data_IF_542502357458
#
_entry.id   IF_542502357458
#
_cell.length_a   1.000
_cell.length_b   1.000
_cell.length_c   1.000
_cell.angle_alpha   90.00
_cell.angle_beta   90.00
_cell.angle_gamma   90.00
#
_symmetry.space_group_name_H-M   'P 1'
#
loop_
_entity.id
_entity.type
_entity.pdbx_description
1 polymer ?
#
# COMPACT_ATOMS: atom_id res chain seq x y z
N UNK A 1 27.44 7.86 -8.47
CA UNK A 1 26.07 7.31 -7.73
C UNK A 1 26.39 6.32 -8.30
N UNK A 2 26.44 4.70 -8.02
CA UNK A 2 25.76 3.82 -8.16
C UNK A 2 25.05 3.59 -8.86
N UNK A 3 24.60 2.82 -10.14
CA UNK A 3 23.87 2.31 -10.79
C UNK A 3 22.82 1.17 -9.87
N UNK A 4 23.42 0.99 -8.82
CA UNK A 4 22.95 -0.27 -8.03
C UNK A 4 21.59 0.75 -6.85
N UNK A 5 22.29 1.56 -6.52
CA UNK A 5 21.62 2.36 -4.77
C UNK A 5 20.29 3.22 -5.87
N UNK A 6 20.70 3.82 -7.23
CA UNK A 6 19.57 4.36 -7.53
C UNK A 6 18.45 3.43 -8.15
N UNK A 7 19.21 2.08 -8.33
CA UNK A 7 18.10 0.98 -8.80
C UNK A 7 16.82 0.85 -7.44
N UNK A 8 17.76 0.31 -6.90
CA UNK A 8 16.98 0.61 -5.37
C UNK A 8 16.07 1.29 -4.79
N UNK A 9 16.08 2.52 -4.51
CA UNK A 9 15.87 3.76 -4.64
C UNK A 9 14.75 3.77 -5.34
N UNK A 10 14.94 4.09 -7.18
CA UNK A 10 13.77 4.06 -7.70
C UNK A 10 12.88 2.30 -7.73
N UNK A 11 13.41 1.54 -7.68
CA UNK A 11 11.91 0.83 -7.01
C UNK A 11 11.44 0.37 -5.75
N UNK A 12 11.99 1.00 -4.73
CA UNK A 12 11.03 1.27 -3.40
C UNK A 12 10.14 2.62 -3.77
N UNK A 13 10.13 3.52 -4.29
CA UNK A 13 9.35 4.45 -4.89
C UNK A 13 8.23 4.27 -5.77
N UNK A 14 8.50 3.31 -6.89
CA UNK A 14 8.29 2.60 -7.83
C UNK A 14 6.84 1.60 -7.19
N UNK A 15 7.56 0.97 -5.74
CA UNK A 15 6.65 -0.07 -5.34
C UNK A 15 5.73 0.60 -4.22
N UNK A 16 6.17 2.11 -3.66
CA UNK A 16 5.12 2.60 -2.59
C UNK A 16 3.92 3.07 -3.54
N UNK A 17 4.38 3.76 -4.93
CA UNK A 17 2.97 3.75 -5.63
C UNK A 17 2.23 3.65 -6.14
N UNK A 18 2.40 2.41 -6.24
CA UNK A 18 1.64 0.96 -6.44
C UNK A 18 1.10 0.60 -5.51
N UNK A 19 1.65 0.48 -3.99
CA UNK A 19 0.58 0.58 -3.29
C UNK A 19 -0.18 1.34 -3.03
N UNK A 20 -0.33 2.57 -3.13
CA UNK A 20 -1.00 3.70 -2.89
C UNK A 20 -1.87 3.82 -3.86
N UNK A 21 -1.54 3.35 -5.39
CA UNK A 21 -2.56 3.36 -6.18
C UNK A 21 -4.20 1.72 -6.08
N UNK A 22 -2.97 0.60 -5.74
CA UNK A 22 -3.66 -0.40 -5.28
C UNK A 22 -4.51 -0.37 -4.06
N UNK A 23 -4.28 0.28 -3.42
CA UNK A 23 -4.68 0.40 -1.78
C UNK A 23 -5.95 1.62 -2.05
N UNK A 24 -5.79 2.33 -3.50
CA UNK A 24 -6.89 3.53 -3.27
C UNK A 24 -7.83 3.07 -3.73
N UNK A 25 -7.49 2.42 -5.01
CA UNK A 25 -8.39 1.64 -6.21
C UNK A 25 -9.29 0.41 -5.43
N UNK A 26 -8.83 -0.73 -4.95
CA UNK A 26 -9.59 -1.20 -3.78
C UNK A 26 -10.29 -0.50 -2.42
N UNK A 27 -10.31 0.78 -1.77
CA UNK A 27 -11.03 0.70 -1.31
C UNK A 27 -12.24 1.38 -1.63
N UNK A 28 -11.86 2.02 -2.97
CA UNK A 28 -13.11 2.82 -3.20
C UNK A 28 -14.31 1.82 -4.31
N UNK A 29 -13.50 1.22 -4.87
CA UNK A 29 -14.21 -0.11 -5.41
C UNK A 29 -15.27 -0.57 -4.62
N UNK A 30 -14.47 -1.15 -2.85
CA UNK A 30 -15.11 -1.72 -1.96
C UNK A 30 -16.64 -0.81 -1.20
N UNK A 31 -16.14 0.66 -1.20
CA UNK A 31 -16.57 1.58 -0.82
C UNK A 31 -18.51 1.76 -1.64
N UNK A 32 -17.62 1.52 -2.76
CA UNK A 32 -18.54 1.81 -4.11
C UNK A 32 -19.54 0.51 -4.12
N UNK A 33 -19.36 -0.56 -4.14
CA UNK A 33 -19.94 -1.84 -3.90
C UNK A 33 -21.30 -1.57 -2.56
N UNK A 34 -20.64 -1.19 -1.27
CA UNK A 34 -21.24 -1.36 -0.16
C UNK A 34 -22.27 -0.08 -0.12
N UNK A 35 -21.97 1.11 -1.16
CA UNK A 35 -23.33 2.24 -0.96
C UNK A 35 -23.01 3.33 0.02
N UNK A 36 -21.56 2.68 0.73
CA UNK A 36 -21.84 3.62 2.21
C UNK A 36 -21.32 5.43 1.61
N UNK A 37 -22.71 5.89 1.59
CA UNK A 37 -22.45 7.56 1.94
C UNK A 37 -22.24 8.44 2.73
N UNK A 38 -21.68 9.79 3.25
CA UNK A 38 -21.72 10.76 4.38
C UNK A 38 -20.58 9.98 4.72
N UNK A 39 -20.57 10.67 6.57
CA UNK A 39 -19.09 10.53 7.09
C UNK A 39 -19.02 9.40 7.51
N UNK A 40 -19.69 8.25 8.08
CA UNK A 40 -19.40 6.96 7.93
C UNK A 40 -18.88 6.21 7.58
N UNK A 41 -18.80 6.34 5.53
CA UNK A 41 -18.36 5.73 4.84
C UNK A 41 -17.16 6.51 4.62
N UNK A 42 -16.90 7.62 4.72
CA UNK A 42 -15.52 8.26 5.32
C UNK A 42 -14.50 7.68 6.04
N UNK A 43 -15.37 7.32 6.97
CA UNK A 43 -13.70 6.68 8.12
C UNK A 43 -14.02 5.40 7.91
N UNK A 44 -14.95 4.52 7.44
CA UNK A 44 -14.82 3.05 6.92
C UNK A 44 -13.97 2.90 5.73
N UNK A 45 -13.82 3.89 4.58
CA UNK A 45 -12.79 4.12 3.82
C UNK A 45 -11.48 4.44 4.03
N UNK A 46 -11.24 5.37 4.82
CA UNK A 46 -9.77 5.58 5.57
C UNK A 46 -9.53 4.07 6.43
N UNK A 47 -10.43 3.40 7.20
CA UNK A 47 -9.20 2.05 7.14
C UNK A 47 -9.76 0.94 6.40
N UNK A 48 -10.25 0.81 5.82
CA UNK A 48 -10.38 -0.10 4.15
C UNK A 48 -8.65 0.27 3.82
N UNK A 49 -8.60 1.48 3.54
CA UNK A 49 -7.41 2.16 2.74
C UNK A 49 -6.07 2.10 3.54
N UNK A 50 -6.25 2.36 4.91
CA UNK A 50 -4.72 1.80 5.57
C UNK A 50 -4.63 0.54 6.07
N UNK A 51 -5.97 -0.42 5.82
CA UNK A 51 -5.19 -2.26 6.30
C UNK A 51 -5.15 -2.46 4.54
N UNK A 52 -5.52 -1.88 3.55
CA UNK A 52 -4.51 -2.31 2.26
C UNK A 52 -3.59 -2.03 2.09
N UNK A 53 -3.80 -0.77 2.62
CA UNK A 53 -2.09 -0.09 2.23
C UNK A 53 -1.23 -1.25 2.48
N UNK A 54 -1.29 -1.02 3.99
CA UNK A 54 -0.10 -1.96 4.88
C UNK A 54 -0.40 -3.38 5.01
N UNK A 55 -1.54 -3.89 4.28
CA UNK A 55 -1.40 -5.19 3.58
C UNK A 55 -0.71 -5.53 2.33
N UNK A 56 -0.66 -4.24 1.22
CA UNK A 56 0.21 -4.48 -0.15
C UNK A 56 1.06 -4.51 0.42
N UNK A 57 1.84 -2.91 1.15
CA UNK A 57 3.53 -3.22 1.41
C UNK A 57 3.80 -4.18 2.03
N UNK A 58 3.19 -5.47 2.81
CA UNK A 58 3.69 -6.26 3.38
C UNK A 58 4.14 -7.19 2.06
N UNK A 59 2.79 -7.30 0.98
CA UNK A 59 3.11 -8.42 0.31
C UNK A 59 4.10 -8.07 -0.50
N UNK A 60 4.45 -6.64 -0.64
CA UNK A 60 5.79 -6.39 -1.56
C UNK A 60 7.11 -6.71 -0.94
N UNK A 61 7.03 -6.64 0.18
CA UNK A 61 8.14 -6.65 1.73
C UNK A 61 8.27 -8.09 1.38
N UNK A 62 7.87 -8.75 1.42
CA UNK A 62 8.13 -10.73 0.90
C UNK A 62 8.37 -11.02 -0.11
N UNK A 63 7.42 -10.59 -1.03
CA UNK A 63 7.82 -10.88 -2.34
C UNK A 63 9.57 -10.58 -3.06
N UNK A 64 9.19 -9.08 -2.68
CA UNK A 64 11.18 -8.77 -3.66
C UNK A 64 11.98 -8.75 -2.41
N UNK A 65 11.70 -9.22 -1.55
CA UNK A 65 12.79 -9.44 -0.45
C UNK A 65 13.34 -7.46 -0.13
N UNK A 66 12.56 -6.24 0.02
CA UNK A 66 12.84 -5.15 0.54
C UNK A 66 12.08 -5.00 1.53
N UNK A 67 13.10 -5.13 2.11
CA UNK A 67 12.83 -4.68 3.92
C UNK A 67 12.66 -3.29 4.35
N UNK A 68 12.16 -2.62 4.34
CA UNK A 68 11.41 -1.50 4.95
C UNK A 68 10.61 -0.76 5.80
N UNK A 69 10.28 -1.65 6.65
CA UNK A 69 10.17 -1.60 8.35
C UNK A 69 9.97 -3.32 9.16
N UNK A 70 11.18 -3.88 8.20
CA UNK A 70 11.24 -5.30 9.02
C UNK A 70 10.70 -6.05 9.78
N UNK A 71 8.98 -6.01 9.25
CA UNK A 71 7.92 -7.08 9.87
C UNK A 71 8.10 -8.24 9.68
N UNK A 72 8.74 -8.95 11.37
CA UNK A 72 8.90 -10.23 11.17
C UNK A 72 10.67 -10.27 11.37
N UNK A 73 11.57 -9.61 11.52
CA UNK A 73 12.70 -9.79 12.21
C UNK A 73 13.00 -9.04 13.45
N UNK A 74 12.50 -9.85 14.55
CA UNK A 74 13.40 -10.21 15.59
C UNK A 74 14.93 -10.80 15.09
#
# INVERSE_FOLDING_TARGET
MDLTSARRIVTFVLVLLCAILVSNTLSNIIMAALGFTGIFGFIIGFVLYAVFFFGVLYFFERFFGITIFRFGRQ
#
